data_IF_929097083609
#
_entry.id   IF_929097083609
#
_cell.length_a   1.000
_cell.length_b   1.000
_cell.length_c   1.000
_cell.angle_alpha   90.00
_cell.angle_beta   90.00
_cell.angle_gamma   90.00
#
_symmetry.space_group_name_H-M   'P 1'
#
loop_
_entity.id
_entity.type
_entity.pdbx_description
1 polymer ?
#
# COMPACT_ATOMS: atom_id res chain seq x y z
N UNK A 1 -19.76 -0.29 15.74
CA UNK A 1 -19.00 -0.27 14.89
C UNK A 1 -19.81 -1.19 13.83
N UNK A 2 -20.24 -1.60 12.51
CA UNK A 2 -21.21 -2.03 12.09
C UNK A 2 -21.10 -3.56 12.03
N UNK A 3 -21.64 -4.67 12.14
CA UNK A 3 -21.30 -5.74 12.14
C UNK A 3 -21.19 -6.31 10.34
N UNK A 4 -20.03 -7.27 10.28
CA UNK A 4 -19.32 -7.30 9.33
C UNK A 4 -19.97 -8.99 8.79
N UNK A 5 -21.48 -8.51 7.55
CA UNK A 5 -22.13 -9.80 7.13
C UNK A 5 -21.07 -10.22 6.24
N UNK A 6 -21.31 -11.48 5.99
CA UNK A 6 -20.93 -11.95 4.76
C UNK A 6 -21.64 -12.80 4.42
N UNK A 7 -21.81 -13.32 3.10
CA UNK A 7 -20.16 -12.93 2.14
C UNK A 7 -20.34 -11.19 1.36
N UNK A 8 -19.32 -10.79 1.61
CA UNK A 8 -19.40 -9.42 1.24
C UNK A 8 -18.45 -9.35 -0.22
N UNK A 9 -18.89 -8.26 -0.85
CA UNK A 9 -17.81 -8.09 -1.57
C UNK A 9 -16.91 -7.04 -1.72
N UNK A 10 -15.84 -6.80 -1.50
CA UNK A 10 -14.57 -6.01 -1.50
C UNK A 10 -13.54 -5.63 -2.85
N UNK A 11 -12.81 -4.31 -2.90
CA UNK A 11 -11.80 -4.07 -3.70
C UNK A 11 -10.78 -3.98 -3.59
N UNK A 12 -9.37 -4.58 -4.03
CA UNK A 12 -8.29 -4.74 -3.27
C UNK A 12 -7.74 -4.21 -4.63
N UNK A 13 -6.12 -3.41 -3.91
CA UNK A 13 -5.77 -2.74 -4.72
C UNK A 13 -4.25 -4.04 -5.17
N UNK A 14 -4.17 -4.82 -5.99
CA UNK A 14 -3.42 -5.10 -6.02
C UNK A 14 -1.27 -4.99 -6.22
N UNK A 15 -0.45 -5.57 -5.95
CA UNK A 15 1.03 -5.05 -6.44
C UNK A 15 1.30 -4.42 -7.36
N UNK A 16 0.42 -5.32 -8.07
CA UNK A 16 0.48 -4.85 -9.97
C UNK A 16 -0.17 -3.28 -10.40
N UNK A 17 -0.65 -2.82 -9.50
CA UNK A 17 -1.33 -1.46 -9.09
C UNK A 17 -2.60 -1.95 -10.00
N UNK A 18 -2.75 -3.18 -9.83
CA UNK A 18 -4.63 -3.24 -10.95
C UNK A 18 -5.51 -3.61 -9.57
N UNK A 19 -6.59 -2.72 -9.31
CA UNK A 19 -8.13 -3.70 -8.82
C UNK A 19 -8.31 -4.37 -8.94
N UNK A 20 -8.84 -5.62 -8.13
CA UNK A 20 -9.08 -6.38 -8.24
C UNK A 20 -10.24 -6.82 -7.44
N UNK A 21 -11.52 -7.53 -7.74
CA UNK A 21 -12.76 -7.43 -6.42
C UNK A 21 -12.76 -9.03 -6.13
N UNK A 22 -12.63 -9.17 -5.22
CA UNK A 22 -12.68 -10.24 -3.84
C UNK A 22 -14.05 -10.42 -3.18
N UNK A 23 -14.16 -11.69 -3.17
CA UNK A 23 -14.88 -11.83 -2.02
C UNK A 23 -14.77 -12.41 -1.25
N UNK A 24 -15.31 -11.97 -0.01
CA UNK A 24 -14.75 -12.21 1.80
C UNK A 24 -16.05 -12.98 2.40
N UNK A 25 -15.36 -14.03 2.84
CA UNK A 25 -16.57 -15.33 3.42
C UNK A 25 -16.56 -15.15 4.73
N UNK A 26 -15.40 -14.99 5.24
CA UNK A 26 -15.29 -14.55 6.95
C UNK A 26 -14.76 -14.09 7.77
N UNK A 27 -13.85 -13.75 8.90
CA UNK A 27 -12.95 -13.02 9.39
C UNK A 27 -11.68 -13.87 9.43
N UNK A 28 -10.36 -13.24 9.73
CA UNK A 28 -9.41 -14.65 9.85
C UNK A 28 -9.06 -14.46 11.26
N UNK A 29 -9.36 -15.09 11.79
CA UNK A 29 -8.79 -16.08 13.39
C UNK A 29 -10.39 -15.38 14.66
N UNK A 30 -10.73 -16.67 14.75
CA UNK A 30 -11.74 -16.59 16.18
C UNK A 30 -11.21 -17.42 17.17
N UNK A 31 -9.48 -16.92 16.88
CA UNK A 31 -9.02 -17.27 18.91
C UNK A 31 -8.27 -16.38 19.03
N UNK A 32 -7.58 -15.29 18.22
CA UNK A 32 -6.64 -13.98 19.10
C UNK A 32 -7.06 -12.75 18.80
N UNK A 33 -8.46 -12.27 18.46
CA UNK A 33 -8.79 -11.07 18.30
C UNK A 33 -8.03 -10.26 16.92
N UNK A 34 -7.85 -11.10 15.93
CA UNK A 34 -7.25 -10.43 14.96
C UNK A 34 -8.64 -10.19 14.23
N UNK A 35 -9.47 -9.16 14.16
CA UNK A 35 -10.51 -8.97 13.85
C UNK A 35 -9.93 -8.07 12.49
N UNK A 36 -9.00 -7.50 11.98
CA UNK A 36 -8.36 -6.56 11.89
C UNK A 36 -8.43 -7.53 10.25
N UNK A 37 -8.60 -8.50 9.86
CA UNK A 37 -8.49 -9.20 8.69
C UNK A 37 -9.48 -9.83 8.10
N UNK A 38 -9.85 -10.66 7.08
CA UNK A 38 -11.14 -11.05 6.55
C UNK A 38 -10.19 -12.28 5.50
N UNK A 39 -10.93 -13.54 5.34
CA UNK A 39 -10.84 -14.65 4.15
C UNK A 39 -11.67 -14.48 3.18
N UNK A 40 -11.06 -14.65 2.09
CA UNK A 40 -11.66 -15.09 0.85
C UNK A 40 -12.08 -16.45 1.34
N UNK A 41 -13.12 -17.05 -0.19
CA UNK A 41 -13.45 -18.21 0.26
C UNK A 41 -12.26 -19.44 -0.18
N UNK A 42 -10.94 -19.11 -0.97
CA UNK A 42 -9.58 -19.54 -1.05
C UNK A 42 -8.46 -19.52 0.38
N UNK A 43 -9.45 -19.18 1.23
CA UNK A 43 -8.33 -19.06 2.13
C UNK A 43 -7.70 -18.00 2.38
N UNK A 44 -7.15 -17.14 1.16
CA UNK A 44 -6.36 -16.01 1.33
C UNK A 44 -7.16 -14.92 2.30
N UNK A 45 -6.14 -13.94 2.76
CA UNK A 45 -6.23 -13.24 4.05
C UNK A 45 -5.76 -11.82 3.67
N UNK A 46 -6.79 -10.68 3.93
CA UNK A 46 -6.87 -9.65 3.25
C UNK A 46 -7.05 -8.50 4.60
N UNK A 47 -5.88 -7.73 4.64
CA UNK A 47 -6.05 -6.29 5.88
C UNK A 47 -7.06 -5.87 5.34
N UNK A 48 -8.30 -5.30 6.88
CA UNK A 48 -9.11 -4.38 6.14
C UNK A 48 -8.55 -2.84 5.75
N UNK A 49 -7.78 -2.59 6.05
CA UNK A 49 -6.98 -0.93 5.14
C UNK A 49 -6.53 -1.21 3.95
N UNK A 50 -6.85 -2.29 3.33
CA UNK A 50 -6.72 -2.82 2.00
C UNK A 50 -7.95 -3.41 1.50
N UNK A 51 -8.43 -3.01 1.54
CA UNK A 51 -9.98 -3.47 1.20
C UNK A 51 -11.14 -2.34 1.13
N UNK A 52 -11.22 -1.98 -0.04
CA UNK A 52 -12.25 -0.81 -0.18
C UNK A 52 -13.34 -0.99 -0.85
N UNK A 53 -14.23 -0.14 -0.99
CA UNK A 53 -15.82 -0.27 -0.56
C UNK A 53 -15.72 -0.60 -2.58
N UNK A 54 -15.23 0.27 -3.10
CA UNK A 54 -15.46 0.66 -4.78
C UNK A 54 -14.08 0.14 -5.20
N UNK A 55 -14.23 0.23 -6.55
CA UNK A 55 -13.18 0.24 -7.42
C UNK A 55 -12.17 1.17 -7.76
N UNK A 56 -13.17 2.60 -7.53
CA UNK A 56 -12.51 3.78 -7.66
C UNK A 56 -11.96 4.30 -6.58
N UNK A 57 -12.03 3.95 -5.07
CA UNK A 57 -11.66 3.95 -3.88
C UNK A 57 -10.20 3.23 -4.38
N UNK A 58 -10.14 2.21 -4.47
CA UNK A 58 -8.86 1.29 -4.91
C UNK A 58 -8.00 2.06 -5.58
N UNK A 59 -8.67 2.63 -6.53
CA UNK A 59 -7.69 3.22 -7.98
C UNK A 59 -7.60 4.47 -6.96
N UNK A 60 -7.86 5.16 -6.61
CA UNK A 60 -7.56 6.24 -5.38
C UNK A 60 -6.65 6.68 -4.63
N UNK A 61 -6.38 5.10 -3.95
CA UNK A 61 -5.24 4.83 -2.78
C UNK A 61 -4.25 4.67 -3.60
N UNK A 62 -4.78 3.73 -4.67
CA UNK A 62 -3.56 3.43 -5.56
C UNK A 62 -1.96 4.75 -6.07
N UNK A 63 -3.44 6.15 -6.20
CA UNK A 63 -2.44 7.09 -6.59
C UNK A 63 -1.96 7.95 -5.38
N UNK A 64 -2.52 7.97 -4.31
CA UNK A 64 -1.74 7.97 -3.83
C UNK A 64 -0.75 7.78 -3.18
N UNK A 65 -0.45 6.49 -3.04
CA UNK A 65 0.78 5.38 -2.81
C UNK A 65 1.82 6.14 -3.73
N UNK A 66 1.25 6.11 -5.62
CA UNK A 66 2.09 6.38 -6.15
C UNK A 66 2.67 7.81 -6.09
N UNK A 67 2.20 8.74 -5.65
CA UNK A 67 2.48 10.01 -5.26
C UNK A 67 3.57 9.99 -4.15
N UNK A 68 3.39 9.48 -2.82
CA UNK A 68 4.01 9.18 -1.88
C UNK A 68 5.49 8.64 -2.23
N UNK A 69 5.31 7.57 -3.09
CA UNK A 69 6.59 7.22 -3.67
C UNK A 69 7.23 8.32 -4.33
N UNK A 70 6.56 9.05 -5.68
CA UNK A 70 7.25 9.96 -5.78
C UNK A 70 7.99 11.08 -4.96
N UNK A 71 7.50 11.42 -4.33
CA UNK A 71 8.21 12.09 -3.35
C UNK A 71 8.94 11.63 -2.38
N UNK A 72 9.25 10.55 -1.90
CA UNK A 72 10.30 9.80 -1.64
C UNK A 72 11.56 9.69 -2.50
N UNK A 73 11.66 9.39 -3.66
CA UNK A 73 12.48 9.21 -4.81
C UNK A 73 13.00 10.70 -4.80
N UNK A 74 12.22 12.02 -4.95
CA UNK A 74 12.69 13.35 -5.38
C UNK A 74 13.50 13.69 -3.41
N UNK A 75 13.15 13.07 -2.68
CA UNK A 75 13.99 13.49 -1.58
C UNK A 75 14.86 13.04 -1.55
N UNK A 76 15.08 11.44 -2.09
CA UNK A 76 16.70 10.87 -2.24
C UNK A 76 17.29 11.03 -3.68
N UNK A 77 17.44 12.09 -4.64
CA UNK A 77 17.40 12.37 -5.51
C UNK A 77 18.17 14.09 -5.04
N UNK A 78 17.65 14.18 -4.26
CA UNK A 78 18.11 15.63 -3.81
C UNK A 78 19.19 15.23 -2.66
N UNK A 79 18.89 14.81 -1.89
CA UNK A 79 20.31 13.66 -0.89
C UNK A 79 21.31 13.15 -1.96
N UNK A 80 21.37 12.46 -3.05
CA UNK A 80 22.13 11.86 -3.74
C UNK A 80 22.87 13.53 -4.47
N UNK A 81 22.43 14.16 -5.19
CA UNK A 81 22.54 15.47 -5.52
C UNK A 81 23.59 16.40 -4.71
N UNK A 82 23.30 16.39 -3.35
CA UNK A 82 23.98 17.14 -2.15
C UNK A 82 25.53 16.31 -2.08
N UNK A 83 25.44 15.20 -1.89
CA UNK A 83 26.40 13.96 -1.84
C UNK A 83 27.56 14.53 -3.12
N UNK A 84 26.92 14.32 -4.05
CA UNK A 84 28.18 14.24 -5.12
C UNK A 84 29.23 15.66 -5.06
N UNK A 85 27.87 16.85 -5.09
CA UNK A 85 28.34 18.60 -4.74
C UNK A 85 29.77 18.69 -3.83
N UNK A 86 29.51 17.57 -3.09
CA UNK A 86 30.70 17.74 -1.63
C UNK A 86 31.65 16.74 -2.03
N UNK A 87 31.44 15.60 -3.22
CA UNK A 87 32.40 15.58 -3.49
C UNK A 87 33.76 16.26 -4.60
N UNK A 88 32.40 16.37 -5.40
CA UNK A 88 33.08 17.25 -6.33
C UNK A 88 33.87 18.79 -5.82
N UNK A 89 33.17 18.99 -4.73
CA UNK A 89 34.45 20.35 -3.89
C UNK A 89 35.47 19.89 -3.27
N UNK A 90 35.30 18.31 -3.04
CA UNK A 90 36.55 17.86 -2.35
C UNK A 90 37.57 17.62 -3.24
N UNK A 91 37.19 17.28 -4.73
CA UNK A 91 38.17 16.85 -5.47
C UNK A 91 38.72 18.76 -6.08
N UNK A 92 38.31 19.32 -6.24
CA UNK A 92 38.88 20.73 -6.46
C UNK A 92 39.48 21.31 -5.29
N UNK A 93 39.47 20.83 -4.04
CA UNK A 93 40.39 21.28 -2.76
C UNK A 93 41.50 20.59 -2.65
N UNK A 94 41.75 19.65 -3.21
CA UNK A 94 42.55 18.45 -3.31
C UNK A 94 43.41 18.66 -4.64
N UNK A 95 43.57 19.42 -5.76
CA UNK A 95 44.02 19.96 -6.53
C UNK A 95 44.51 21.38 -6.97
#
# INVERSE_FOLDING_TARGET
MAERKYPRQAWVLMPSFKPAEVTLKKPYGSFCGSEDWDLTEKGKPYHKDSLYLSKSAAIAAGREQVEQQRADIAKRQEKMNKRIAALDKAEKDAS
#
